data_IF_034567964824
#
_entry.id   IF_034567964824
#
_cell.length_a   1.000
_cell.length_b   1.000
_cell.length_c   1.000
_cell.angle_alpha   90.00
_cell.angle_beta   90.00
_cell.angle_gamma   90.00
#
_symmetry.space_group_name_H-M   'P 1'
#
loop_
_entity.id
_entity.type
_entity.pdbx_description
1 polymer ?
#
# COMPACT_ATOMS: atom_id res chain seq x y z
N UNK A 1 -5.47 13.12 18.70
CA UNK A 1 -4.17 12.89 17.96
C UNK A 1 -4.61 14.15 17.09
N UNK A 2 -3.66 15.24 16.46
CA UNK A 2 -3.77 15.51 14.86
C UNK A 2 -2.66 14.63 14.29
N UNK A 3 -2.96 15.11 12.81
CA UNK A 3 -1.87 14.85 11.86
C UNK A 3 -0.49 15.43 12.47
N UNK A 4 -0.38 17.08 12.58
CA UNK A 4 0.72 17.79 13.22
C UNK A 4 1.59 17.11 14.51
N UNK A 5 1.15 16.08 15.25
CA UNK A 5 1.85 15.94 16.39
C UNK A 5 2.26 13.86 16.04
N UNK A 6 2.21 13.93 14.67
CA UNK A 6 2.81 12.80 14.59
C UNK A 6 4.74 13.00 14.27
N UNK A 7 5.25 12.36 14.87
CA UNK A 7 6.84 12.31 14.26
C UNK A 7 6.84 11.54 12.92
N UNK A 8 6.94 12.56 11.86
CA UNK A 8 7.11 12.07 10.41
C UNK A 8 7.99 13.30 9.60
N UNK A 9 8.83 13.01 8.52
CA UNK A 9 9.35 13.86 7.60
C UNK A 9 8.22 15.09 7.84
N UNK A 10 8.97 16.42 7.86
CA UNK A 10 8.87 17.24 7.69
C UNK A 10 7.74 17.85 5.57
N UNK A 11 8.57 17.28 5.17
CA UNK A 11 8.22 17.55 3.86
C UNK A 11 6.90 16.74 3.51
N UNK A 12 6.30 15.39 4.57
CA UNK A 12 5.13 14.70 4.63
C UNK A 12 3.42 15.87 5.60
N UNK A 13 4.49 16.13 6.27
CA UNK A 13 3.37 17.17 7.44
C UNK A 13 3.10 18.33 6.28
N UNK A 14 4.01 18.77 6.00
CA UNK A 14 3.63 19.90 4.72
C UNK A 14 2.24 19.50 3.81
N UNK A 15 2.63 18.51 3.23
CA UNK A 15 1.97 17.75 1.52
C UNK A 15 0.22 17.30 2.74
N UNK A 16 0.27 16.93 4.13
CA UNK A 16 -0.32 16.80 4.46
C UNK A 16 -1.62 18.09 5.01
N UNK A 17 -0.99 18.78 5.54
CA UNK A 17 -1.57 20.21 5.38
C UNK A 17 -2.20 21.11 4.12
N UNK A 18 -1.01 20.68 3.01
CA UNK A 18 -1.73 21.46 2.10
C UNK A 18 -3.06 20.86 1.25
N UNK A 19 -3.23 19.15 1.73
CA UNK A 19 -4.28 18.04 1.33
C UNK A 19 -5.28 18.68 1.73
N UNK A 20 -5.23 19.45 2.66
CA UNK A 20 -6.52 19.84 3.60
C UNK A 20 -7.03 18.66 4.55
N UNK A 21 -6.08 17.16 5.01
CA UNK A 21 -6.15 16.49 5.94
C UNK A 21 -6.10 17.16 7.12
N UNK A 22 -6.95 17.61 8.24
CA UNK A 22 -7.13 17.92 9.75
C UNK A 22 -7.41 16.92 10.67
N UNK A 23 -8.52 16.25 10.98
CA UNK A 23 -8.47 15.05 11.91
C UNK A 23 -8.75 14.12 11.01
N UNK A 24 -7.50 13.19 11.72
CA UNK A 24 -7.58 11.59 11.82
C UNK A 24 -8.94 10.76 12.18
N UNK A 25 -9.05 9.98 11.45
CA UNK A 25 -11.01 8.96 11.53
C UNK A 25 -9.72 8.12 12.99
N UNK A 26 -10.79 7.34 13.45
CA UNK A 26 -10.31 5.97 14.11
C UNK A 26 -9.29 5.49 14.20
N UNK A 27 -9.79 4.92 12.65
CA UNK A 27 -8.50 3.74 11.99
C UNK A 27 -7.20 4.24 12.09
N UNK A 28 -7.45 5.65 11.83
CA UNK A 28 -5.94 6.42 11.44
C UNK A 28 -5.28 6.92 12.42
N UNK A 29 -6.18 6.92 13.75
CA UNK A 29 -5.71 7.54 14.81
C UNK A 29 -5.26 5.91 15.43
N UNK A 30 -5.69 5.07 15.39
CA UNK A 30 -5.14 3.56 16.17
C UNK A 30 -3.89 2.90 15.13
N UNK A 31 -4.25 3.28 13.82
CA UNK A 31 -2.88 2.17 13.20
C UNK A 31 -1.59 3.36 12.78
N UNK A 32 -1.81 4.07 12.47
CA UNK A 32 -0.89 5.68 11.96
C UNK A 32 0.34 5.30 13.13
N UNK A 33 0.31 5.48 14.33
CA UNK A 33 1.17 5.52 15.26
C UNK A 33 2.17 4.00 15.52
N UNK A 34 1.79 2.78 15.24
CA UNK A 34 1.98 1.46 15.41
C UNK A 34 3.11 1.08 14.02
N UNK A 35 2.08 1.61 13.45
CA UNK A 35 2.43 1.81 11.48
C UNK A 35 3.91 2.44 11.52
N UNK A 36 3.94 3.67 12.21
CA UNK A 36 5.12 4.45 12.23
C UNK A 36 6.42 3.85 13.22
N UNK A 37 5.76 2.68 13.81
CA UNK A 37 7.77 2.29 14.77
C UNK A 37 8.20 1.08 13.97
N UNK A 38 7.03 0.84 12.90
CA UNK A 38 7.82 -0.33 12.02
C UNK A 38 6.74 -1.71 12.29
N UNK A 39 5.78 -1.96 12.91
CA UNK A 39 5.13 -3.00 13.63
C UNK A 39 4.03 -2.82 12.11
N UNK A 40 3.51 -4.64 12.53
CA UNK A 40 2.68 -5.06 11.79
C UNK A 40 0.70 -4.48 11.88
N UNK A 41 0.40 -4.43 11.34
CA UNK A 41 -1.02 -3.91 11.29
C UNK A 41 -2.07 -4.64 10.76
N UNK A 42 -3.15 -5.49 11.59
CA UNK A 42 -4.26 -5.94 10.57
C UNK A 42 -5.86 -4.94 11.39
N UNK A 43 -5.87 -4.54 10.31
CA UNK A 43 -6.82 -3.77 10.39
C UNK A 43 -8.35 -3.65 10.32
N UNK A 44 -9.33 -4.02 11.15
CA UNK A 44 -11.07 -4.13 10.60
C UNK A 44 -11.19 -2.51 9.79
N UNK A 45 -11.38 -2.15 8.81
CA UNK A 45 -12.20 -1.36 8.23
C UNK A 45 -12.88 -1.77 7.02
N UNK A 46 -14.02 -0.83 6.58
CA UNK A 46 -14.95 -0.53 6.24
C UNK A 46 -14.38 0.29 4.71
N UNK A 47 -15.06 0.32 3.75
CA UNK A 47 -14.40 1.90 2.57
C UNK A 47 -15.14 2.62 2.90
N UNK A 48 -14.42 3.83 3.14
CA UNK A 48 -14.95 5.38 3.65
C UNK A 48 -14.51 5.57 5.02
N UNK A 49 -13.93 4.77 5.66
CA UNK A 49 -12.95 4.56 7.07
C UNK A 49 -11.86 5.66 7.17
N UNK A 50 -11.30 6.04 5.87
CA UNK A 50 -10.10 6.44 5.59
C UNK A 50 -8.94 5.73 5.76
N UNK A 51 -9.39 4.67 5.73
CA UNK A 51 -7.73 3.31 5.96
C UNK A 51 -6.81 3.65 4.55
N UNK A 52 -7.11 4.25 3.57
CA UNK A 52 -6.23 4.83 2.31
C UNK A 52 -5.16 5.80 3.22
N UNK A 53 -5.31 6.68 3.63
CA UNK A 53 -4.27 7.19 4.26
C UNK A 53 -3.94 6.77 5.27
N UNK A 54 -4.52 5.78 6.42
CA UNK A 54 -3.86 4.70 7.41
C UNK A 54 -2.60 4.35 6.83
N UNK A 55 -2.36 3.89 5.86
CA UNK A 55 -1.10 3.23 5.23
C UNK A 55 -0.99 4.09 4.28
N UNK A 56 -0.84 5.00 4.06
CA UNK A 56 0.06 5.84 3.04
C UNK A 56 0.53 6.42 3.85
N UNK A 57 0.48 7.44 4.55
CA UNK A 57 1.19 8.31 5.82
C UNK A 57 2.44 7.34 6.56
N UNK A 58 2.37 6.66 6.46
CA UNK A 58 2.90 5.35 7.48
C UNK A 58 4.11 4.96 6.04
N UNK A 59 3.91 4.34 4.89
CA UNK A 59 4.52 4.67 3.75
C UNK A 59 5.49 5.49 3.05
N UNK A 60 4.58 6.64 2.92
CA UNK A 60 5.31 7.71 2.14
C UNK A 60 6.36 7.97 3.19
N UNK A 61 6.43 7.87 4.60
CA UNK A 61 7.36 8.35 5.77
C UNK A 61 8.68 7.71 5.51
N UNK A 62 7.92 6.15 5.41
CA UNK A 62 9.47 5.26 5.73
C UNK A 62 9.96 5.30 4.16
N UNK A 63 9.32 5.63 2.93
CA UNK A 63 10.22 5.88 1.92
C UNK A 63 10.72 6.85 1.77
N UNK A 64 10.62 7.95 2.26
CA UNK A 64 11.25 9.05 2.55
C UNK A 64 12.83 8.74 3.14
N UNK A 65 12.07 8.11 4.47
CA UNK A 65 13.51 7.90 5.17
C UNK A 65 14.93 6.71 4.46
N UNK A 66 14.17 6.05 4.06
CA UNK A 66 15.15 5.13 3.29
C UNK A 66 14.42 5.28 1.42
N UNK A 67 15.69 5.28 1.07
CA UNK A 67 15.88 6.28 -0.80
C UNK A 67 15.68 4.85 -1.46
N UNK A 68 15.98 3.24 -1.14
CA UNK A 68 16.25 2.12 -1.57
C UNK A 68 14.75 1.36 -1.52
N UNK A 69 14.03 1.84 -0.43
CA UNK A 69 12.82 1.29 0.27
C UNK A 69 11.00 1.31 -0.71
N UNK A 70 10.47 0.29 -1.14
CA UNK A 70 9.91 0.36 -2.27
C UNK A 70 8.53 -0.01 -1.36
N UNK A 71 7.19 0.14 -1.51
CA UNK A 71 6.19 -0.24 -1.60
C UNK A 71 5.43 -0.89 -2.11
N UNK A 72 4.39 -2.25 -2.02
CA UNK A 72 3.84 -2.70 -2.89
C UNK A 72 2.12 -2.73 -1.82
N UNK A 73 0.94 -2.13 -2.34
CA UNK A 73 -0.02 -2.62 -2.30
C UNK A 73 -1.15 -3.22 -3.52
N UNK A 74 -1.96 -4.34 -2.54
CA UNK A 74 -2.55 -4.99 -3.73
C UNK A 74 -4.39 -4.67 -2.90
N UNK A 75 -4.69 -4.94 -4.31
CA UNK A 75 -6.35 -4.20 -4.70
C UNK A 75 -7.17 -5.20 -5.01
N UNK A 76 -8.12 -5.30 -4.53
CA UNK A 76 -9.09 -6.36 -5.43
C UNK A 76 -9.47 -6.08 -6.31
N UNK A 77 -10.02 -5.06 -7.10
CA UNK A 77 -10.10 -4.22 -8.57
C UNK A 77 -9.06 -2.90 -9.12
N UNK A 78 -9.74 -3.13 -10.13
CA UNK A 78 -9.40 -2.14 -10.82
C UNK A 78 -9.50 -0.74 -10.04
N UNK A 79 -10.80 -0.49 -10.14
CA UNK A 79 -11.92 0.88 -9.50
C UNK A 79 -11.08 1.33 -8.15
N UNK A 80 -10.48 -0.22 -7.40
CA UNK A 80 -10.23 0.38 -5.80
C UNK A 80 -8.81 0.39 -5.78
N UNK A 81 -8.37 0.06 -6.67
CA UNK A 81 -6.34 0.37 -7.00
C UNK A 81 -6.30 1.95 -7.70
N UNK A 82 -6.93 2.30 -8.47
CA UNK A 82 -7.51 3.49 -9.07
C UNK A 82 -7.11 4.51 -7.95
N UNK A 83 -8.58 4.75 -6.99
CA UNK A 83 -9.20 5.37 -5.48
C UNK A 83 -7.84 5.46 -4.68
N UNK A 84 -6.88 4.41 -4.68
CA UNK A 84 -5.98 4.01 -3.43
C UNK A 84 -4.80 5.22 -4.46
N UNK A 85 -4.72 4.96 -5.41
CA UNK A 85 -3.70 5.25 -6.22
C UNK A 85 -3.88 6.78 -6.34
N UNK A 86 -4.95 7.71 -6.40
CA UNK A 86 -5.04 9.07 -6.58
C UNK A 86 -5.30 9.61 -5.16
N UNK A 87 -5.79 8.89 -3.52
CA UNK A 87 -5.00 9.28 -2.63
C UNK A 87 -4.01 9.09 -2.52
N UNK A 88 -3.02 8.54 -2.78
CA UNK A 88 -1.22 8.17 -2.61
C UNK A 88 -0.91 9.32 -3.33
N UNK A 89 -1.08 9.74 -4.44
CA UNK A 89 -0.76 11.03 -5.38
C UNK A 89 -1.06 12.41 -4.37
N UNK A 90 -2.53 12.51 -3.91
CA UNK A 90 -2.77 13.89 -3.19
C UNK A 90 -1.71 13.61 -1.72
N UNK A 91 -0.69 12.87 -1.78
CA UNK A 91 0.26 13.00 -0.47
C UNK A 91 1.53 13.50 -1.20
N UNK A 92 1.52 12.36 -2.26
CA UNK A 92 2.79 12.25 -2.87
C UNK A 92 2.58 13.56 -3.87
N UNK A 93 2.76 14.49 -4.08
CA UNK A 93 3.47 16.13 -4.64
C UNK A 93 4.62 15.84 -5.29
N UNK A 94 4.59 16.69 -5.88
CA UNK A 94 6.18 17.49 -6.39
C UNK A 94 7.25 17.51 -5.75
N UNK A 95 7.09 18.09 -4.45
CA UNK A 95 7.92 18.18 -3.77
C UNK A 95 8.65 16.54 -3.03
N UNK A 96 7.60 16.02 -2.36
CA UNK A 96 8.08 14.53 -2.26
C UNK A 96 8.66 13.81 -3.43
N UNK A 97 7.79 13.78 -4.34
CA UNK A 97 8.63 13.28 -5.86
C UNK A 97 8.51 11.76 -5.68
N UNK A 98 8.12 11.08 -4.84
CA UNK A 98 8.46 9.43 -5.22
C UNK A 98 7.47 8.90 -6.26
N UNK A 99 8.27 7.75 -6.73
CA UNK A 99 7.61 7.36 -8.20
C UNK A 99 7.03 6.50 -8.09
N UNK A 100 6.03 5.93 -8.62
CA UNK A 100 4.70 5.13 -8.30
C UNK A 100 4.22 4.69 -9.87
N UNK A 101 3.59 3.27 -9.67
CA UNK A 101 3.14 2.84 -10.77
C UNK A 101 1.75 2.03 -10.47
N UNK A 102 0.56 2.59 -11.49
CA UNK A 102 -0.53 1.53 -11.17
C UNK A 102 -0.89 0.56 -12.40
N UNK A 103 -0.71 -0.53 -11.51
CA UNK A 103 -0.91 -2.03 -12.52
C UNK A 103 -1.86 -2.46 -12.42
N UNK A 104 -2.82 -2.02 -13.58
CA UNK A 104 -3.87 -2.45 -13.16
C UNK A 104 -4.31 -3.31 -14.79
N UNK A 105 -5.18 -4.07 -15.04
CA UNK A 105 -5.55 -4.75 -16.36
C UNK A 105 -6.86 -3.20 -17.01
N UNK A 106 -6.42 -3.43 -18.11
CA UNK A 106 -7.61 -3.06 -19.03
C UNK A 106 -6.66 -1.39 -19.07
N UNK A 107 -5.68 -1.35 -18.86
CA UNK A 107 -4.62 0.02 -19.12
C UNK A 107 -3.46 -0.47 -19.44
N UNK A 108 -2.85 0.32 -20.28
CA UNK A 108 -1.49 0.08 -21.63
C UNK A 108 -0.38 -0.45 -20.44
N UNK A 109 -0.28 -1.47 -21.02
CA UNK A 109 0.72 -2.23 -20.88
C UNK A 109 1.93 -1.21 -21.14
N UNK A 110 2.76 -0.77 -21.88
CA UNK A 110 3.49 0.22 -22.40
C UNK A 110 3.17 1.25 -21.15
N UNK A 111 2.74 1.86 -20.59
CA UNK A 111 2.48 2.75 -19.86
C UNK A 111 3.00 2.21 -18.56
N UNK A 112 1.93 1.36 -18.21
CA UNK A 112 3.07 0.78 -16.88
C UNK A 112 4.54 0.07 -17.29
N UNK A 113 5.08 -0.34 -18.46
CA UNK A 113 6.40 -0.59 -18.28
C UNK A 113 7.45 1.19 -18.45
N UNK A 114 6.70 2.18 -18.67
CA UNK A 114 7.18 3.21 -18.89
C UNK A 114 7.59 3.75 -17.16
N UNK A 115 6.47 3.64 -16.72
CA UNK A 115 6.62 4.32 -15.18
C UNK A 115 7.70 2.83 -14.29
N UNK A 116 7.56 1.42 -14.49
CA UNK A 116 8.51 0.95 -14.07
C UNK A 116 10.25 1.20 -14.25
N UNK A 117 10.23 1.59 -15.64
CA UNK A 117 11.60 1.89 -15.77
C UNK A 117 12.04 3.66 -15.07
N UNK A 118 10.90 3.70 -15.01
CA UNK A 118 11.37 5.51 -14.45
C UNK A 118 11.48 5.14 -13.04
N UNK A 119 11.83 4.36 -12.11
CA UNK A 119 12.33 3.57 -10.68
C UNK A 119 10.84 4.00 -9.89
N UNK A 120 9.61 3.55 -9.92
CA UNK A 120 8.92 3.70 -8.98
C UNK A 120 9.04 2.80 -8.03
N UNK A 121 8.39 3.20 -7.16
CA UNK A 121 8.57 2.90 -5.50
C UNK A 121 7.89 2.41 -4.92
N UNK A 122 6.26 3.42 -5.54
CA UNK A 122 5.33 3.15 -4.56
C UNK A 122 4.33 1.96 -6.14
N UNK A 123 4.20 0.85 -5.68
CA UNK A 123 3.25 0.13 -6.63
C UNK A 123 1.80 -0.06 -6.27
N UNK A 124 1.09 0.10 -6.94
CA UNK A 124 -0.61 -0.23 -6.89
C UNK A 124 -0.98 -1.09 -7.41
N UNK A 125 -1.67 -2.32 -6.78
CA UNK A 125 -1.91 -3.16 -8.35
C UNK A 125 -2.56 -3.97 -8.20
N UNK A 126 -3.55 -4.56 -8.92
CA UNK A 126 -4.19 -5.97 -9.12
C UNK A 126 -3.43 -7.55 -8.96
N UNK A 127 -3.97 -8.54 -8.41
CA UNK A 127 -3.12 -9.51 -8.42
C UNK A 127 -2.91 -10.13 -9.72
N UNK A 128 -3.40 -10.00 -10.88
CA UNK A 128 -3.51 -10.66 -12.02
C UNK A 128 -2.68 -9.91 -12.89
N UNK A 129 -2.44 -8.46 -12.78
CA UNK A 129 -1.32 -7.86 -13.29
C UNK A 129 -0.05 -7.31 -12.90
N UNK A 130 0.08 -7.23 -11.25
CA UNK A 130 0.80 -7.56 -10.31
C UNK A 130 1.96 -8.98 -11.32
N UNK A 131 1.39 -10.00 -11.26
CA UNK A 131 1.83 -11.67 -12.05
C UNK A 131 2.53 -11.51 -13.18
N UNK A 132 1.57 -10.84 -13.91
CA UNK A 132 1.78 -10.40 -15.23
C UNK A 132 3.22 -9.52 -15.41
N UNK A 133 3.62 -8.61 -14.34
CA UNK A 133 4.92 -7.85 -14.27
C UNK A 133 6.24 -8.18 -13.41
N UNK A 134 5.62 -9.28 -12.79
CA UNK A 134 6.47 -9.95 -11.90
C UNK A 134 7.27 -10.99 -13.13
N UNK A 135 6.15 -11.87 -13.88
CA UNK A 135 6.49 -12.74 -15.22
C UNK A 135 7.47 -12.37 -16.19
N UNK A 136 6.72 -10.94 -16.70
CA UNK A 136 7.47 -10.97 -17.83
C UNK A 136 9.11 -9.90 -17.54
N UNK A 137 9.39 -9.92 -15.98
CA UNK A 137 10.55 -9.52 -15.57
C UNK A 137 10.28 -7.86 -15.54
N UNK A 138 9.35 -7.15 -15.69
CA UNK A 138 9.56 -5.38 -15.95
C UNK A 138 9.57 -5.05 -13.95
N UNK A 139 8.71 -5.66 -13.42
CA UNK A 139 8.90 -5.55 -11.69
C UNK A 139 9.49 -6.52 -10.95
N UNK A 140 10.60 -5.32 -9.80
CA UNK A 140 11.37 -6.28 -9.48
C UNK A 140 10.79 -5.82 -7.86
N UNK A 141 10.44 -6.62 -6.83
CA UNK A 141 10.01 -6.70 -5.48
C UNK A 141 11.21 -6.78 -4.68
N UNK A 142 11.91 -7.09 -4.92
CA UNK A 142 13.25 -7.15 -4.00
C UNK A 142 14.09 -6.27 -3.11
N UNK A 143 13.36 -5.12 -3.16
CA UNK A 143 13.64 -4.01 -2.38
C UNK A 143 12.20 -3.89 -1.68
N UNK A 144 11.05 -4.56 -2.16
CA UNK A 144 10.39 -3.81 -0.68
C UNK A 144 9.96 -4.76 0.52
N UNK A 145 9.76 -3.51 1.37
CA UNK A 145 9.73 -3.59 2.76
C UNK A 145 8.60 -3.07 3.33
N UNK A 146 7.75 -2.79 2.01
CA UNK A 146 6.57 -1.82 3.29
C UNK A 146 5.28 -2.71 2.41
N UNK A 147 3.92 -3.45 2.60
CA UNK A 147 3.32 -4.41 2.23
C UNK A 147 2.05 -3.99 2.41
N UNK A 148 1.22 -3.89 1.59
CA UNK A 148 0.09 -3.48 2.20
C UNK A 148 -1.35 -4.49 1.20
N UNK A 149 -2.08 -5.24 1.93
CA UNK A 149 -3.38 -5.86 1.55
C UNK A 149 -4.81 -5.36 1.96
N UNK A 150 -5.07 -4.58 1.10
CA UNK A 150 -6.67 -3.68 0.93
C UNK A 150 -7.39 -4.74 0.89
N UNK A 151 -8.70 -4.51 1.32
CA UNK A 151 -10.08 -5.09 1.07
C UNK A 151 -9.84 -6.91 0.87
N UNK A 152 -8.59 -7.45 2.24
CA UNK A 152 -8.10 -8.97 2.04
C UNK A 152 -9.34 -9.96 1.77
N UNK A 153 -10.38 -9.92 2.57
CA UNK A 153 -11.40 -10.41 2.35
C UNK A 153 -12.44 -10.20 0.76
N UNK A 154 -12.43 -9.54 0.30
CA UNK A 154 -12.70 -9.78 -0.70
C UNK A 154 -11.61 -9.89 -1.61
N UNK A 155 -10.93 -10.11 -1.74
CA UNK A 155 -9.69 -10.53 -2.50
C UNK A 155 -9.78 -12.51 -2.50
N UNK A 156 -9.96 -12.45 -1.10
CA UNK A 156 -10.08 -14.02 -1.01
C UNK A 156 -11.57 -14.99 -1.47
N UNK A 157 -12.97 -14.18 -1.55
CA UNK A 157 -13.74 -13.91 -2.18
C UNK A 157 -13.67 -14.42 -3.50
N UNK A 158 -12.94 -13.51 -4.14
CA UNK A 158 -12.62 -13.63 -5.73
C UNK A 158 -11.78 -14.50 -6.04
N UNK A 159 -11.31 -15.58 -5.06
CA UNK A 159 -10.61 -16.72 -5.31
C UNK A 159 -8.84 -16.22 -5.86
N UNK A 160 -8.53 -15.02 -5.42
CA UNK A 160 -7.14 -14.15 -5.33
C UNK A 160 -6.27 -15.14 -4.41
N UNK A 161 -6.19 -15.86 -3.90
CA UNK A 161 -5.37 -16.54 -2.63
C UNK A 161 -4.59 -17.18 -3.66
N UNK A 162 -4.27 -17.97 -4.54
CA UNK A 162 -2.93 -18.55 -5.46
C UNK A 162 -2.28 -17.43 -5.86
N UNK A 163 -2.88 -16.21 -6.25
CA UNK A 163 -2.17 -15.16 -7.05
C UNK A 163 -1.66 -14.60 -5.94
N UNK A 164 -1.96 -14.30 -5.07
CA UNK A 164 -1.45 -13.46 -3.94
C UNK A 164 -0.28 -14.09 -2.93
N UNK A 165 -0.24 -15.43 -3.05
CA UNK A 165 0.72 -15.82 -2.56
C UNK A 165 1.94 -16.60 -3.51
N UNK A 166 1.48 -16.10 -4.73
CA UNK A 166 2.37 -16.31 -6.12
C UNK A 166 3.05 -14.94 -5.53
N UNK A 167 2.60 -14.00 -5.52
CA UNK A 167 3.24 -12.09 -5.43
C UNK A 167 4.29 -12.04 -4.20
N UNK A 168 4.22 -12.89 -2.92
CA UNK A 168 4.58 -12.75 -1.81
C UNK A 168 5.77 -13.79 -1.50
N UNK A 169 5.87 -14.30 -2.63
CA UNK A 169 7.27 -15.29 -2.55
C UNK A 169 8.24 -14.12 -3.53
N UNK A 170 8.19 -13.35 -3.88
CA UNK A 170 9.38 -12.43 -4.74
C UNK A 170 9.19 -11.08 -3.83
N UNK A 171 8.34 -10.79 -2.41
CA UNK A 171 8.66 -10.01 -1.59
C UNK A 171 9.78 -10.47 -0.80
N UNK A 172 10.86 -10.12 -0.01
CA UNK A 172 11.59 -10.41 1.16
C UNK A 172 10.77 -10.80 2.23
N UNK A 173 11.51 -11.55 2.88
CA UNK A 173 10.95 -12.14 4.28
C UNK A 173 11.09 -11.05 4.98
N UNK A 174 11.79 -9.88 5.38
CA UNK A 174 11.77 -8.74 6.06
C UNK A 174 11.02 -8.04 5.15
N UNK A 175 10.04 -7.64 6.23
CA UNK A 175 9.34 -6.37 5.23
C UNK A 175 7.91 -6.15 6.17
N UNK A 176 7.42 -4.77 6.28
CA UNK A 176 6.25 -4.67 7.16
C UNK A 176 5.18 -5.15 6.86
N UNK A 177 4.27 -5.26 7.01
CA UNK A 177 2.94 -5.46 6.47
C UNK A 177 1.74 -5.19 7.09
N UNK A 178 0.58 -4.42 6.04
CA UNK A 178 -0.55 -3.94 7.20
C UNK A 178 -1.66 -4.70 6.44
N UNK A 179 -2.57 -5.23 6.74
CA UNK A 179 -3.91 -6.10 6.48
C UNK A 179 -4.92 -5.32 6.57
N UNK A 180 -5.72 -4.95 6.17
CA UNK A 180 -7.47 -4.26 6.24
C UNK A 180 -8.30 -5.25 5.67
N UNK A 181 -9.25 -5.48 6.70
CA UNK A 181 -10.62 -6.43 5.59
C UNK A 181 -11.58 -5.74 6.76
N UNK A 182 -12.82 -5.65 6.22
CA UNK A 182 -13.76 -5.39 6.33
C UNK A 182 -14.72 -6.57 7.63
N UNK A 183 -14.65 -7.48 6.82
CA UNK A 183 -14.71 -8.75 7.98
C UNK A 183 -13.54 -9.64 8.70
N UNK A 184 -13.57 -10.53 9.31
CA UNK A 184 -12.37 -11.32 9.88
C UNK A 184 -12.84 -12.72 10.19
N UNK A 185 -13.41 -13.17 9.12
CA UNK A 185 -13.62 -15.09 8.82
C UNK A 185 -12.04 -15.99 9.13
N UNK A 186 -12.24 -16.70 9.64
CA UNK A 186 -11.08 -17.66 9.63
C UNK A 186 -10.01 -17.67 8.26
N UNK A 187 -10.19 -17.81 7.50
CA UNK A 187 -9.36 -18.09 6.62
C UNK A 187 -8.56 -16.58 6.08
N UNK A 188 -9.00 -15.06 6.80
CA UNK A 188 -8.37 -13.86 6.98
C UNK A 188 -7.84 -13.96 7.86
N UNK A 189 -7.93 -14.83 9.37
CA UNK A 189 -7.19 -15.09 10.43
C UNK A 189 -6.14 -15.64 10.28
N UNK A 190 -6.09 -16.77 9.23
CA UNK A 190 -5.18 -17.70 8.77
C UNK A 190 -3.94 -16.64 8.16
N UNK A 191 -4.63 -16.13 6.91
CA UNK A 191 -3.51 -15.69 6.64
C UNK A 191 -2.87 -14.58 7.53
N UNK A 192 -3.48 -13.71 7.99
CA UNK A 192 -2.85 -12.93 8.77
C UNK A 192 -1.80 -13.81 10.24
N UNK A 193 -2.03 -14.93 10.72
CA UNK A 193 -0.76 -15.42 11.07
C UNK A 193 0.26 -15.88 10.05
N UNK A 194 -0.01 -15.97 9.11
CA UNK A 194 1.03 -16.32 8.35
C UNK A 194 2.06 -15.84 7.51
N UNK A 195 1.25 -13.80 7.45
CA UNK A 195 2.26 -12.98 7.00
C UNK A 195 2.52 -11.90 7.76
N UNK A 196 2.19 -11.81 8.69
CA UNK A 196 2.25 -10.46 10.31
C UNK A 196 2.71 -11.27 10.80
N UNK A 197 3.50 -10.57 11.77
CA UNK A 197 4.56 -10.77 13.01
C UNK A 197 3.72 -9.95 14.06
#
# INVERSE_FOLDING_TARGET
>A
MNFSDLNIENKLKKSIELAEFKVPTPIQSQSIPISLEGKDVLGTAQTGTGKTLAFTIPMINKLLKDKQAMALIICPTRELATQVMETVLKLNNREIGIGNALLIGGESMQKQLRQLKKRARIIVGTPGRINDHIERKSLNLSKVNYLVLDETDRMLDMGFTPQIELILKFVPKKHQTLLFSATLPENILKISHKYLD
#
